data_IF_659947203966
#
_entry.id   IF_659947203966
#
_cell.length_a   1.000
_cell.length_b   1.000
_cell.length_c   1.000
_cell.angle_alpha   90.00
_cell.angle_beta   90.00
_cell.angle_gamma   90.00
#
_symmetry.space_group_name_H-M   'P 1'
#
loop_
_entity.id
_entity.type
_entity.pdbx_description
1 polymer ?
#
# COMPACT_ATOMS: atom_id res chain seq x y z
N UNK A 1 -35.50 69.57 -42.26
CA UNK A 1 -35.13 67.92 -42.69
C UNK A 1 -34.38 67.30 -40.85
N UNK A 2 -35.72 66.64 -40.81
CA UNK A 2 -35.53 66.13 -39.30
C UNK A 2 -34.05 65.15 -39.16
N UNK A 3 -33.64 65.13 -38.20
CA UNK A 3 -32.61 64.12 -37.44
C UNK A 3 -33.47 63.01 -37.13
N UNK A 4 -32.98 61.80 -37.22
CA UNK A 4 -33.56 60.69 -36.37
C UNK A 4 -32.53 59.74 -36.55
N UNK A 5 -31.80 59.41 -35.68
CA UNK A 5 -30.83 57.93 -35.14
C UNK A 5 -31.22 58.59 -33.35
N UNK A 6 -30.91 56.82 -33.04
CA UNK A 6 -31.82 56.01 -32.81
C UNK A 6 -32.22 55.00 -31.55
N UNK A 7 -33.54 54.86 -31.23
CA UNK A 7 -34.00 53.61 -30.53
C UNK A 7 -33.50 52.57 -29.91
N UNK A 8 -32.12 52.56 -30.15
CA UNK A 8 -30.94 51.65 -29.91
C UNK A 8 -30.93 51.32 -28.05
N UNK A 9 -30.83 52.37 -27.11
CA UNK A 9 -30.04 52.91 -26.30
C UNK A 9 -30.79 52.00 -24.75
N UNK A 10 -32.22 51.52 -24.84
CA UNK A 10 -33.44 51.37 -24.09
C UNK A 10 -33.22 49.97 -24.10
N UNK A 11 -32.82 49.06 -25.13
CA UNK A 11 -32.78 46.90 -25.04
C UNK A 11 -31.60 46.93 -24.79
N UNK A 12 -30.24 47.60 -24.60
CA UNK A 12 -29.13 47.42 -24.11
C UNK A 12 -28.38 47.56 -22.84
N UNK A 13 -29.23 47.82 -22.40
CA UNK A 13 -29.53 48.72 -20.85
C UNK A 13 -30.01 47.63 -20.20
N UNK A 14 -30.97 47.30 -20.35
CA UNK A 14 -31.79 46.33 -19.42
C UNK A 14 -30.81 44.64 -19.70
N UNK A 15 -30.66 44.28 -20.83
CA UNK A 15 -29.64 43.31 -21.49
C UNK A 15 -27.81 43.13 -20.39
N UNK A 16 -27.87 44.65 -20.24
CA UNK A 16 -26.27 44.71 -19.26
C UNK A 16 -26.70 44.25 -17.91
N UNK A 17 -27.63 45.35 -17.76
CA UNK A 17 -28.21 44.71 -15.86
C UNK A 17 -28.40 43.21 -15.51
N UNK A 18 -29.22 42.83 -16.78
CA UNK A 18 -29.41 41.06 -16.51
C UNK A 18 -27.79 40.33 -16.43
N UNK A 19 -27.04 40.68 -17.58
CA UNK A 19 -25.45 40.14 -17.27
C UNK A 19 -25.12 40.41 -16.15
N UNK A 20 -25.09 41.87 -16.18
CA UNK A 20 -24.02 42.39 -14.78
C UNK A 20 -24.99 41.42 -13.39
N UNK A 21 -26.04 40.89 -13.45
CA UNK A 21 -27.20 40.52 -12.48
C UNK A 21 -25.93 38.39 -12.66
N UNK A 22 -25.94 37.86 -13.78
CA UNK A 22 -25.45 36.92 -13.58
C UNK A 22 -24.23 36.58 -13.24
N UNK A 23 -23.48 37.70 -13.57
CA UNK A 23 -21.98 37.54 -13.56
C UNK A 23 -21.99 38.17 -11.49
N UNK A 24 -22.37 38.61 -10.99
CA UNK A 24 -22.44 39.12 -9.72
C UNK A 24 -22.60 37.36 -9.27
N UNK A 25 -23.79 37.21 -9.79
CA UNK A 25 -24.21 35.74 -8.99
C UNK A 25 -23.63 34.78 -9.05
N UNK A 26 -22.75 34.83 -10.23
CA UNK A 26 -21.79 33.38 -10.36
C UNK A 26 -20.67 33.27 -9.36
N UNK A 27 -20.30 35.16 -9.34
CA UNK A 27 -19.14 35.06 -8.40
C UNK A 27 -19.25 34.98 -6.98
N UNK A 28 -21.04 35.22 -6.75
CA UNK A 28 -21.06 34.93 -5.02
C UNK A 28 -21.25 33.38 -5.14
N UNK A 29 -21.84 32.62 -5.85
CA UNK A 29 -21.62 31.45 -5.96
C UNK A 29 -20.33 30.89 -5.82
N UNK A 30 -19.40 31.16 -6.86
CA UNK A 30 -17.95 31.06 -6.41
C UNK A 30 -16.99 31.07 -5.04
N UNK A 31 -17.30 32.23 -4.53
CA UNK A 31 -17.25 32.86 -3.70
C UNK A 31 -17.35 32.18 -2.19
N UNK A 32 -18.45 32.21 -2.35
CA UNK A 32 -19.29 31.19 -1.16
C UNK A 32 -18.66 29.43 -1.50
N UNK A 33 -18.44 28.88 -2.12
CA UNK A 33 -17.94 27.59 -2.45
C UNK A 33 -16.53 27.65 -1.94
N UNK A 34 -15.93 28.46 -2.42
CA UNK A 34 -14.48 28.56 -1.80
C UNK A 34 -14.07 28.75 -0.35
N UNK A 35 -14.83 29.74 0.33
CA UNK A 35 -14.79 29.97 1.74
C UNK A 35 -15.37 29.00 2.09
N UNK A 36 -16.79 28.08 2.00
CA UNK A 36 -16.75 26.46 2.42
C UNK A 36 -16.02 25.82 2.28
N UNK A 37 -15.35 25.62 1.53
CA UNK A 37 -14.16 24.90 1.23
C UNK A 37 -12.43 24.73 2.14
N UNK A 38 -12.53 26.56 2.66
CA UNK A 38 -11.31 26.95 2.98
C UNK A 38 -11.80 26.93 4.56
N UNK A 39 -13.40 27.07 5.26
CA UNK A 39 -13.39 26.54 6.54
C UNK A 39 -13.36 24.91 6.51
N UNK A 40 -13.17 24.14 5.67
CA UNK A 40 -13.47 22.76 5.89
C UNK A 40 -14.76 22.20 6.23
N UNK A 41 -15.55 22.69 5.68
CA UNK A 41 -16.92 22.21 6.17
C UNK A 41 -17.77 21.56 4.88
N UNK A 42 -16.88 21.66 3.47
CA UNK A 42 -16.31 21.13 2.45
C UNK A 42 -15.23 20.07 2.23
N UNK A 43 -14.99 18.79 2.67
CA UNK A 43 -13.58 18.20 2.96
C UNK A 43 -13.91 17.05 0.89
N UNK A 44 -13.60 18.02 -0.35
CA UNK A 44 -12.98 16.85 -1.37
C UNK A 44 -12.37 16.19 -1.31
N UNK A 45 -11.67 16.10 -0.32
CA UNK A 45 -10.02 14.85 -0.21
C UNK A 45 -11.32 13.89 1.22
N UNK A 46 -11.29 12.33 0.58
CA UNK A 46 -11.93 11.46 1.42
C UNK A 46 -10.66 11.11 1.83
N UNK A 47 -10.19 11.46 2.90
CA UNK A 47 -9.47 10.64 4.00
C UNK A 47 -8.95 9.31 3.44
N UNK A 48 -8.13 8.90 3.49
CA UNK A 48 -7.77 7.28 2.85
C UNK A 48 -7.78 6.48 4.17
N UNK A 49 -8.78 5.90 4.70
CA UNK A 49 -8.72 4.81 5.88
C UNK A 49 -8.28 3.61 5.85
N UNK A 50 -7.55 3.69 4.99
CA UNK A 50 -6.52 2.25 4.58
C UNK A 50 -5.05 2.82 4.25
N UNK A 51 -4.96 1.74 5.07
CA UNK A 51 -2.99 1.90 4.33
C UNK A 51 -2.67 1.34 2.84
N UNK A 52 -1.61 2.09 1.85
CA UNK A 52 -1.19 1.51 0.92
C UNK A 52 0.35 1.57 0.50
N UNK A 53 0.57 1.62 1.77
CA UNK A 53 2.43 0.91 1.80
C UNK A 53 2.71 -0.37 1.54
N UNK A 54 3.58 -0.96 1.25
CA UNK A 54 3.86 -2.13 0.59
C UNK A 54 3.11 -3.21 1.33
N UNK A 55 3.95 -2.95 2.56
CA UNK A 55 3.58 -3.86 3.97
C UNK A 55 2.18 -4.37 4.25
N UNK A 56 1.21 -3.19 4.26
CA UNK A 56 -0.14 -3.31 4.04
C UNK A 56 -0.69 -3.69 2.93
N UNK A 57 -0.42 -3.96 1.74
CA UNK A 57 -0.88 -4.14 0.57
C UNK A 57 -0.60 -6.08 0.61
N UNK A 58 0.57 -6.20 1.10
CA UNK A 58 1.30 -7.86 1.10
C UNK A 58 0.66 -8.06 1.81
N UNK A 59 0.20 -7.54 3.46
CA UNK A 59 -0.51 -8.33 3.96
C UNK A 59 -2.22 -8.74 4.22
N UNK A 60 -2.56 -7.51 3.21
CA UNK A 60 -3.95 -7.67 3.22
C UNK A 60 -3.86 -8.95 1.92
N UNK A 61 -3.29 -9.16 0.82
CA UNK A 61 -3.30 -9.97 -0.09
C UNK A 61 -3.19 -11.49 0.70
N UNK A 62 -2.00 -11.20 1.46
CA UNK A 62 -1.50 -12.50 1.90
C UNK A 62 -3.04 -13.27 2.80
N UNK A 63 -3.67 -12.49 3.66
CA UNK A 63 -5.09 -12.62 4.59
C UNK A 63 -6.26 -13.12 3.40
N UNK A 64 -6.05 -11.91 2.56
CA UNK A 64 -7.48 -12.80 1.38
C UNK A 64 -6.68 -13.81 0.49
N UNK A 65 -5.33 -14.42 0.28
CA UNK A 65 -5.46 -16.04 0.32
C UNK A 65 -6.06 -17.14 1.13
N UNK A 66 -6.34 -16.48 2.18
CA UNK A 66 -6.38 -17.57 2.86
C UNK A 66 -7.61 -18.00 3.99
N UNK A 67 -8.63 -16.92 3.29
CA UNK A 67 -9.63 -16.68 3.55
C UNK A 67 -10.83 -17.50 2.33
N UNK A 68 -12.05 -17.94 3.06
CA UNK A 68 -13.43 -18.43 2.24
C UNK A 68 -14.25 -16.98 1.99
N UNK A 69 -14.37 -16.72 1.32
CA UNK A 69 -15.83 -15.42 1.19
C UNK A 69 -17.20 -16.30 1.26
N UNK A 70 -17.12 -17.46 0.55
CA UNK A 70 -18.25 -18.20 0.13
C UNK A 70 -18.61 -18.84 1.75
N UNK A 71 -18.52 -18.51 3.02
CA UNK A 71 -18.74 -19.05 4.21
C UNK A 71 -19.26 -17.87 4.88
N UNK A 72 -20.08 -18.05 5.51
CA UNK A 72 -20.75 -16.71 5.90
C UNK A 72 -20.27 -16.99 7.80
N UNK A 73 -19.19 -15.60 8.36
CA UNK A 73 -18.23 -15.35 9.50
C UNK A 73 -19.36 -16.10 11.04
N UNK A 74 -20.80 -15.51 10.59
CA UNK A 74 -21.15 -15.56 11.73
C UNK A 74 -21.85 -17.23 12.39
N UNK A 75 -22.05 -18.02 10.92
CA UNK A 75 -22.19 -19.28 11.33
C UNK A 75 -20.98 -20.57 11.56
N UNK A 76 -19.89 -20.35 10.55
CA UNK A 76 -18.95 -21.09 10.72
C UNK A 76 -16.97 -20.10 10.82
N UNK A 77 -16.68 -19.16 11.23
CA UNK A 77 -16.05 -18.49 11.33
C UNK A 77 -14.30 -18.74 10.94
N UNK A 78 -14.37 -19.95 11.82
CA UNK A 78 -13.29 -21.09 11.04
C UNK A 78 -13.15 -21.45 9.58
N UNK A 79 -13.88 -21.88 9.25
CA UNK A 79 -14.02 -22.14 7.67
C UNK A 79 -14.12 -20.83 6.87
N UNK A 80 -14.74 -19.92 7.39
CA UNK A 80 -14.78 -18.51 6.62
C UNK A 80 -12.82 -17.89 7.03
N UNK A 81 -12.16 -18.03 7.69
CA UNK A 81 -10.96 -17.61 8.08
C UNK A 81 -10.31 -18.56 7.26
N UNK A 82 -10.16 -19.50 7.49
CA UNK A 82 -9.10 -20.55 7.06
C UNK A 82 -9.39 -21.31 5.93
N UNK A 83 -10.45 -22.07 5.53
CA UNK A 83 -10.63 -23.11 4.43
C UNK A 83 -9.45 -22.92 3.39
N UNK A 84 -9.35 -21.36 2.80
CA UNK A 84 -8.75 -20.97 1.41
C UNK A 84 -7.42 -21.32 2.06
N UNK A 85 -6.66 -21.25 3.39
CA UNK A 85 -5.56 -22.26 3.58
C UNK A 85 -5.56 -23.88 3.81
N UNK A 86 -6.12 -24.19 4.44
CA UNK A 86 -6.56 -25.49 4.22
C UNK A 86 -6.47 -26.60 2.78
N UNK A 87 -7.20 -25.87 2.07
CA UNK A 87 -7.65 -26.11 0.56
C UNK A 87 -6.25 -26.57 -0.18
N UNK A 88 -5.45 -25.26 0.35
CA UNK A 88 -4.05 -24.64 -0.49
C UNK A 88 -2.69 -25.46 0.49
N UNK A 89 -2.84 -25.96 1.58
CA UNK A 89 -1.85 -26.54 2.61
C UNK A 89 -2.55 -27.65 3.23
N UNK A 90 -2.16 -29.11 2.21
CA UNK A 90 -2.50 -30.35 3.33
C UNK A 90 -1.57 -30.90 3.86
N UNK A 91 -1.69 -31.42 4.65
CA UNK A 91 -0.73 -32.50 5.36
C UNK A 91 -0.04 -33.01 4.57
N UNK A 92 1.38 -32.63 4.94
CA UNK A 92 2.70 -33.48 4.11
C UNK A 92 2.54 -35.28 4.74
N UNK A 93 2.73 -35.65 4.49
CA UNK A 93 3.55 -37.09 4.81
C UNK A 93 4.15 -37.46 5.85
N UNK A 94 4.73 -36.97 6.39
CA UNK A 94 6.09 -36.58 7.36
C UNK A 94 5.24 -35.89 8.65
N UNK A 95 4.27 -35.43 8.76
CA UNK A 95 3.18 -34.65 9.83
C UNK A 95 2.39 -35.38 10.20
N UNK A 96 2.03 -34.88 11.11
CA UNK A 96 0.51 -35.89 12.11
C UNK A 96 -0.08 -34.24 11.93
N UNK A 97 0.28 -33.12 11.58
CA UNK A 97 -0.23 -31.44 11.73
C UNK A 97 0.14 -30.86 11.28
N UNK A 98 -0.86 -29.67 10.58
CA UNK A 98 0.32 -28.26 9.56
C UNK A 98 -0.60 -27.54 10.09
N UNK A 99 -0.05 -26.28 9.79
CA UNK A 99 -0.46 -25.24 10.48
C UNK A 99 0.37 -23.81 10.05
N UNK A 100 0.49 -22.96 11.35
CA UNK A 100 0.83 -21.86 11.10
C UNK A 100 2.13 -21.93 11.89
N UNK A 101 2.31 -22.87 13.15
CA UNK A 101 3.16 -23.03 14.36
C UNK A 101 4.21 -23.70 13.52
N UNK A 102 3.73 -25.25 12.85
CA UNK A 102 4.86 -26.05 12.16
C UNK A 102 5.66 -25.29 10.92
N UNK A 103 4.63 -24.64 10.11
CA UNK A 103 5.02 -23.79 9.07
C UNK A 103 6.35 -22.46 9.51
N UNK A 104 6.09 -22.10 10.61
CA UNK A 104 6.98 -21.02 11.29
C UNK A 104 8.01 -21.86 11.66
N UNK A 105 8.02 -22.75 12.29
CA UNK A 105 9.16 -23.52 12.92
C UNK A 105 10.45 -24.25 11.58
N UNK A 106 9.62 -24.74 10.99
CA UNK A 106 10.08 -24.55 9.51
C UNK A 106 10.51 -23.62 8.99
N UNK A 107 10.20 -22.77 8.68
CA UNK A 107 11.01 -21.52 7.96
C UNK A 107 11.97 -20.96 9.23
N UNK A 108 12.05 -20.93 10.15
CA UNK A 108 12.88 -20.40 10.82
C UNK A 108 14.28 -21.18 11.27
N UNK A 109 13.89 -22.73 10.99
CA UNK A 109 14.90 -23.57 11.09
C UNK A 109 15.50 -23.59 10.02
N UNK A 110 14.96 -23.30 8.44
CA UNK A 110 16.06 -22.95 7.12
C UNK A 110 16.43 -21.74 7.31
N UNK A 111 16.47 -20.78 7.85
CA UNK A 111 17.21 -19.51 8.10
C UNK A 111 18.22 -19.52 9.10
N UNK A 112 18.30 -20.30 10.15
CA UNK A 112 18.96 -21.04 10.74
C UNK A 112 19.88 -21.79 10.53
N UNK A 113 19.82 -22.41 9.57
CA UNK A 113 20.55 -23.53 9.03
C UNK A 113 21.57 -22.52 7.96
N UNK A 114 21.23 -21.99 7.01
CA UNK A 114 21.68 -20.93 6.35
C UNK A 114 22.91 -20.04 6.73
N UNK A 115 22.39 -19.70 7.95
CA UNK A 115 22.99 -18.75 9.05
C UNK A 115 24.51 -19.53 9.42
N UNK A 116 23.46 -20.73 9.91
CA UNK A 116 24.88 -21.54 10.40
C UNK A 116 25.66 -22.15 9.14
N UNK A 117 25.34 -22.46 7.89
CA UNK A 117 26.64 -23.04 7.58
C UNK A 117 27.37 -21.68 6.93
N UNK A 118 26.53 -20.29 7.10
CA UNK A 118 27.62 -19.11 6.59
C UNK A 118 28.50 -18.94 7.94
N UNK A 119 28.21 -19.35 9.25
CA UNK A 119 29.62 -18.88 10.44
C UNK A 119 30.34 -20.18 10.12
N UNK A 120 29.63 -21.37 10.00
CA UNK A 120 30.36 -22.28 10.26
C UNK A 120 31.53 -23.03 9.52
N UNK A 121 30.77 -22.94 8.12
CA UNK A 121 31.31 -23.99 7.15
C UNK A 121 32.03 -22.87 5.92
N UNK A 122 31.13 -21.82 5.69
CA UNK A 122 31.96 -20.43 4.61
C UNK A 122 33.34 -20.36 5.46
N UNK A 123 33.50 -19.95 6.55
CA UNK A 123 35.30 -19.63 6.96
C UNK A 123 35.77 -20.28 6.77
N UNK A 124 35.83 -21.88 6.98
CA UNK A 124 36.71 -23.02 6.76
C UNK A 124 36.65 -23.20 5.70
N UNK A 125 35.49 -23.55 4.88
CA UNK A 125 35.60 -23.47 2.95
C UNK A 125 36.99 -22.45 2.58
N UNK A 126 36.77 -21.11 3.07
CA UNK A 126 37.23 -19.99 2.49
C UNK A 126 38.90 -20.11 3.10
N UNK A 127 39.37 -20.68 4.18
CA UNK A 127 40.28 -21.20 4.53
C UNK A 127 41.21 -22.19 3.98
N UNK A 128 40.72 -23.17 3.63
CA UNK A 128 40.58 -24.20 2.84
C UNK A 128 41.19 -24.23 1.65
N UNK A 129 40.36 -22.91 0.64
CA UNK A 129 40.70 -22.48 -0.44
C UNK A 129 41.93 -21.30 -0.47
N UNK A 130 42.12 -20.40 0.22
CA UNK A 130 42.89 -19.51 0.36
C UNK A 130 44.07 -20.37 0.90
N UNK A 131 45.23 -20.42 0.10
CA UNK A 131 46.66 -20.78 0.61
C UNK A 131 47.22 -19.91 1.32
N UNK A 132 48.56 -20.76 1.91
CA UNK A 132 49.00 -20.16 2.92
C UNK A 132 49.24 -18.36 3.01
N UNK A 133 49.31 -17.89 2.08
CA UNK A 133 49.82 -16.62 1.68
C UNK A 133 48.59 -15.60 2.39
N UNK A 134 47.44 -15.93 2.12
CA UNK A 134 46.20 -14.87 2.42
C UNK A 134 46.00 -14.74 3.52
N UNK A 135 46.69 -15.47 4.33
CA UNK A 135 46.04 -14.97 6.65
C UNK A 135 46.67 -14.05 6.54
N UNK A 136 47.88 -13.20 6.14
CA UNK A 136 48.50 -12.02 6.71
C UNK A 136 47.88 -10.62 6.80
N UNK A 137 46.57 -10.23 6.57
CA UNK A 137 46.15 -8.78 6.80
C UNK A 137 44.71 -8.86 6.66
N UNK A 138 43.66 -9.80 7.31
CA UNK A 138 42.29 -9.45 7.14
C UNK A 138 41.34 -9.84 8.10
N UNK A 139 41.38 -8.57 9.46
CA UNK A 139 40.41 -8.92 10.43
C UNK A 139 39.41 -9.43 10.29
N UNK A 140 38.78 -10.65 10.36
CA UNK A 140 37.92 -11.52 10.27
C UNK A 140 36.47 -10.93 10.89
N UNK A 141 35.98 -10.08 10.78
CA UNK A 141 34.78 -9.76 11.03
C UNK A 141 33.53 -10.69 10.54
N UNK A 142 32.73 -11.60 11.15
CA UNK A 142 31.76 -12.44 10.84
C UNK A 142 30.41 -11.58 10.46
N UNK A 143 30.13 -10.27 10.69
CA UNK A 143 28.82 -9.46 10.13
C UNK A 143 29.08 -8.97 9.36
N UNK A 144 30.02 -8.49 8.09
CA UNK A 144 30.12 -8.00 7.20
C UNK A 144 29.07 -7.91 6.47
N UNK A 145 27.83 -7.25 6.11
CA UNK A 145 27.00 -7.52 5.32
C UNK A 145 27.55 -7.57 3.61
N UNK A 146 26.81 -8.63 2.94
CA UNK A 146 27.28 -8.16 1.53
C UNK A 146 26.82 -6.83 1.22
N UNK A 147 27.49 -5.56 1.04
CA UNK A 147 26.97 -4.38 0.17
C UNK A 147 26.69 -4.70 -1.02
N UNK A 148 25.63 -4.25 -1.55
CA UNK A 148 25.10 -4.30 -2.86
C UNK A 148 26.13 -4.21 -4.28
N UNK A 149 25.91 -5.11 -4.97
CA UNK A 149 26.67 -4.45 -5.53
C UNK A 149 25.77 -5.44 -6.91
#
# INVERSE_FOLDING_TARGET
>A
MGNSAPVAKRTASKAIRIALGVLISGIIVLGIALFLVSQGLINLHPKQQYCLTSECVEAAASILSKINQSVDPCENFFRFACDGWTSNNPIPEDSSNYGVYPWLRHNVDLKLKEQRQTIVLRPFLWIARAGPDAIAHQEWSPFSSPQQL
#
